data_IF_932804448902
#
_entry.id   IF_932804448902
#
_cell.length_a   1.000
_cell.length_b   1.000
_cell.length_c   1.000
_cell.angle_alpha   90.00
_cell.angle_beta   90.00
_cell.angle_gamma   90.00
#
_symmetry.space_group_name_H-M   'P 1'
#
loop_
_entity.id
_entity.type
_entity.pdbx_description
1 polymer ?
#
# COMPACT_ATOMS: atom_id res chain seq x y z
N UNK A 1 5.06 -20.85 -2.27
CA UNK A 1 3.56 -21.53 -2.42
C UNK A 1 3.46 -21.56 -3.61
N UNK A 2 3.13 -23.38 -4.36
CA UNK A 2 3.54 -23.34 -5.58
C UNK A 2 1.82 -23.44 -5.96
N UNK A 3 1.51 -22.68 -6.75
CA UNK A 3 0.55 -22.16 -7.72
C UNK A 3 0.17 -23.57 -8.61
N UNK A 4 -0.61 -24.45 -8.39
CA UNK A 4 -0.51 -25.47 -9.62
C UNK A 4 -1.40 -25.04 -11.00
N UNK A 5 -1.05 -25.67 -12.27
CA UNK A 5 -1.38 -24.75 -13.36
C UNK A 5 -3.38 -25.27 -13.43
N UNK A 6 -4.04 -25.73 -12.19
CA UNK A 6 -4.93 -26.53 -12.28
C UNK A 6 -6.01 -24.90 -11.64
N UNK A 7 -5.44 -24.26 -10.74
CA UNK A 7 -6.35 -23.10 -10.53
C UNK A 7 -6.15 -22.03 -11.70
N UNK A 8 -5.57 -21.98 -12.40
CA UNK A 8 -5.59 -20.94 -13.64
C UNK A 8 -6.52 -21.55 -14.62
N UNK A 9 -6.63 -22.52 -14.96
CA UNK A 9 -8.12 -22.91 -15.58
C UNK A 9 -9.06 -22.64 -14.94
N UNK A 10 -9.36 -23.04 -13.76
CA UNK A 10 -10.83 -22.70 -13.08
C UNK A 10 -11.30 -21.05 -13.24
N UNK A 11 -10.47 -20.33 -13.48
CA UNK A 11 -10.63 -18.87 -12.90
C UNK A 11 -10.24 -18.00 -14.39
N UNK A 12 -10.41 -18.69 -15.63
CA UNK A 12 -10.04 -18.09 -16.98
C UNK A 12 -10.07 -16.44 -17.03
N UNK A 13 -11.40 -15.75 -16.23
CA UNK A 13 -11.21 -14.55 -16.72
C UNK A 13 -10.40 -13.42 -15.54
N UNK A 14 -10.06 -14.24 -14.51
CA UNK A 14 -9.70 -13.37 -13.32
C UNK A 14 -7.96 -12.79 -13.81
N UNK A 15 -7.09 -13.53 -14.54
CA UNK A 15 -5.82 -13.30 -14.34
C UNK A 15 -6.21 -12.61 -15.62
N UNK A 16 -6.56 -11.04 -15.89
CA UNK A 16 -5.92 -10.76 -17.08
C UNK A 16 -5.18 -9.71 -17.07
N UNK A 17 -4.35 -9.48 -15.95
CA UNK A 17 -2.98 -9.09 -15.79
C UNK A 17 -2.14 -9.52 -16.17
N UNK A 18 -1.64 -10.58 -16.34
CA UNK A 18 -1.11 -11.68 -16.95
C UNK A 18 -1.22 -11.50 -18.26
N UNK A 19 -2.49 -11.49 -18.60
CA UNK A 19 -2.56 -11.91 -20.35
C UNK A 19 -2.37 -10.30 -21.41
N UNK A 20 -2.75 -9.37 -20.70
CA UNK A 20 -3.07 -8.22 -21.04
C UNK A 20 -3.04 -7.16 -19.82
N UNK A 21 -1.76 -7.15 -19.70
CA UNK A 21 -1.59 -5.98 -18.72
C UNK A 21 -1.87 -4.78 -19.11
N UNK A 22 -1.97 -4.13 -18.91
CA UNK A 22 -1.94 -2.14 -18.66
C UNK A 22 -0.79 -1.92 -17.84
N UNK A 23 -0.08 -1.22 -18.83
CA UNK A 23 1.03 -0.56 -18.23
C UNK A 23 0.82 1.55 -19.17
N UNK A 24 1.06 2.11 -18.16
CA UNK A 24 1.03 3.53 -18.52
C UNK A 24 2.30 3.83 -19.02
N UNK A 25 2.47 4.43 -20.27
CA UNK A 25 4.00 4.79 -21.10
C UNK A 25 5.17 5.55 -20.17
N UNK A 26 5.94 5.28 -19.01
CA UNK A 26 6.92 6.05 -18.82
C UNK A 26 8.16 6.32 -19.57
N UNK A 27 8.33 7.82 -20.04
CA UNK A 27 9.81 8.08 -20.50
C UNK A 27 10.98 7.14 -19.76
N UNK A 28 11.56 6.31 -20.67
CA UNK A 28 12.72 5.48 -20.18
C UNK A 28 13.48 6.47 -20.05
N UNK A 29 14.61 5.83 -18.74
CA UNK A 29 15.63 6.51 -17.82
C UNK A 29 16.70 7.00 -19.24
N UNK A 30 17.00 5.51 -20.25
CA UNK A 30 18.13 6.20 -21.09
C UNK A 30 17.34 7.53 -22.57
N UNK A 31 16.37 8.19 -21.98
CA UNK A 31 15.85 9.24 -23.32
C UNK A 31 16.51 10.68 -22.29
N UNK A 32 17.31 10.55 -21.28
CA UNK A 32 18.13 11.93 -20.29
C UNK A 32 19.51 11.62 -20.78
N UNK A 33 19.95 12.37 -21.13
CA UNK A 33 21.82 12.83 -21.43
C UNK A 33 21.94 13.51 -19.86
N UNK A 34 21.03 13.43 -18.99
CA UNK A 34 21.64 13.90 -17.42
C UNK A 34 21.47 13.02 -16.44
N UNK A 35 22.01 13.16 -15.09
CA UNK A 35 22.24 12.61 -14.49
C UNK A 35 21.08 11.79 -13.68
N UNK A 36 20.67 10.63 -13.37
CA UNK A 36 18.84 9.90 -13.00
C UNK A 36 19.11 9.51 -11.51
N UNK A 37 17.91 10.48 -10.83
CA UNK A 37 17.63 9.98 -9.74
C UNK A 37 16.88 8.85 -9.18
N UNK A 38 17.08 7.82 -8.45
CA UNK A 38 16.53 6.98 -8.08
C UNK A 38 16.18 6.64 -6.58
N UNK A 39 14.08 7.04 -6.58
CA UNK A 39 13.83 6.73 -4.81
C UNK A 39 13.24 5.69 -4.79
N UNK A 40 13.63 5.10 -3.95
CA UNK A 40 13.13 3.73 -3.19
C UNK A 40 12.11 4.47 -1.88
N UNK A 41 11.35 3.86 -1.75
CA UNK A 41 10.01 3.90 -0.80
C UNK A 41 9.80 2.09 -0.30
N UNK A 42 10.11 1.85 1.14
CA UNK A 42 9.61 0.62 2.02
C UNK A 42 8.92 0.99 2.35
N UNK A 43 7.43 0.35 1.76
CA UNK A 43 6.12 -0.15 2.65
C UNK A 43 5.75 -0.99 2.82
N UNK A 44 5.27 -1.20 4.33
CA UNK A 44 5.20 -2.45 5.20
C UNK A 44 3.63 -2.72 5.43
N UNK A 45 2.82 -3.62 5.25
CA UNK A 45 1.75 -3.91 6.55
C UNK A 45 2.58 -4.21 7.93
N UNK A 46 2.53 -3.00 9.04
CA UNK A 46 2.97 -2.86 9.80
C UNK A 46 1.66 -3.78 10.91
N UNK A 47 1.70 -4.99 11.12
CA UNK A 47 0.99 -6.14 11.86
C UNK A 47 1.31 -6.88 13.14
N UNK A 48 1.96 -6.02 14.14
CA UNK A 48 2.49 -6.61 15.16
C UNK A 48 2.10 -8.11 15.71
N UNK A 49 0.85 -8.29 16.04
CA UNK A 49 -0.04 -9.24 15.81
C UNK A 49 -0.06 -9.90 15.16
N UNK A 50 0.33 -10.45 13.72
CA UNK A 50 0.25 -11.43 12.85
C UNK A 50 0.44 -12.64 13.75
N UNK A 51 -0.28 -13.79 13.18
CA UNK A 51 -0.42 -14.97 13.63
C UNK A 51 -0.98 -15.17 15.32
N UNK A 52 -2.00 -13.94 15.55
CA UNK A 52 -2.43 -14.55 17.02
C UNK A 52 -1.77 -14.45 18.36
N UNK A 53 -0.45 -13.47 17.85
CA UNK A 53 0.59 -13.63 19.22
C UNK A 53 0.06 -13.37 20.34
N UNK A 54 0.65 -13.31 21.43
CA UNK A 54 0.71 -12.66 22.68
C UNK A 54 1.13 -11.30 22.86
N UNK A 55 0.51 -10.51 23.37
CA UNK A 55 1.27 -9.06 23.81
C UNK A 55 2.44 -8.83 23.57
N UNK A 56 3.26 -9.54 24.53
CA UNK A 56 4.87 -9.55 24.84
C UNK A 56 5.43 -9.55 23.38
N UNK A 57 5.17 -11.20 22.30
CA UNK A 57 5.51 -10.86 21.48
C UNK A 57 6.07 -9.79 20.54
N UNK A 58 4.71 -8.97 20.16
CA UNK A 58 4.36 -8.21 19.40
C UNK A 58 5.11 -7.15 19.89
N UNK A 59 4.94 -7.00 21.35
CA UNK A 59 5.97 -5.62 21.50
C UNK A 59 7.51 -6.03 21.73
N UNK A 60 8.12 -7.19 21.21
CA UNK A 60 8.84 -7.72 21.76
C UNK A 60 9.71 -7.73 19.83
N UNK A 61 8.27 -7.92 19.28
CA UNK A 61 8.95 -7.21 17.25
C UNK A 61 9.07 -5.51 16.95
N UNK A 62 8.39 -5.00 17.67
CA UNK A 62 8.74 -4.03 17.71
C UNK A 62 9.59 -3.16 18.16
N UNK A 63 10.46 -3.87 19.55
CA UNK A 63 11.54 -2.86 19.72
C UNK A 63 12.53 -3.23 19.14
N UNK A 64 12.55 -5.00 18.86
CA UNK A 64 13.58 -5.35 18.19
C UNK A 64 13.79 -4.40 17.12
N UNK A 65 12.56 -4.67 15.89
CA UNK A 65 12.48 -3.55 14.46
C UNK A 65 13.31 -2.41 14.83
N UNK A 66 12.45 -1.45 15.71
CA UNK A 66 12.98 -0.10 16.30
C UNK A 66 14.28 0.21 16.29
N UNK A 67 15.10 -0.80 16.84
CA UNK A 67 16.41 -1.21 17.59
C UNK A 67 17.38 -1.63 16.11
N UNK A 68 16.98 -2.72 16.10
CA UNK A 68 17.57 -3.14 14.77
C UNK A 68 17.43 -2.40 13.17
N UNK A 69 16.76 -1.82 13.33
CA UNK A 69 16.44 -1.04 11.95
C UNK A 69 17.17 0.69 12.36
N UNK A 70 16.96 0.84 13.55
CA UNK A 70 17.40 2.52 13.51
C UNK A 70 19.29 2.40 13.20
N UNK A 71 19.74 1.30 13.59
CA UNK A 71 20.81 0.88 13.95
C UNK A 71 21.72 0.39 12.66
N UNK A 72 20.63 0.04 11.43
CA UNK A 72 21.31 0.11 10.10
C UNK A 72 21.02 1.28 9.67
N UNK A 73 19.86 1.99 9.61
CA UNK A 73 19.89 3.27 9.16
C UNK A 73 20.95 4.64 8.97
N UNK A 74 21.68 4.39 10.10
CA UNK A 74 22.43 5.57 10.82
C UNK A 74 23.82 5.36 10.21
N UNK A 75 24.04 4.09 9.51
CA UNK A 75 25.26 3.78 8.68
C UNK A 75 25.03 3.83 7.01
N UNK A 76 24.11 4.41 7.06
CA UNK A 76 23.59 4.63 5.35
C UNK A 76 23.13 6.14 5.33
N UNK A 77 23.38 6.93 4.15
CA UNK A 77 22.83 8.01 3.76
C UNK A 77 23.29 7.58 2.16
N UNK A 78 21.83 8.76 1.60
CA UNK A 78 21.50 9.22 0.41
C UNK A 78 22.73 10.00 -0.12
N UNK A 79 22.69 10.47 -0.82
CA UNK A 79 23.56 11.56 -1.67
C UNK A 79 23.30 13.06 -1.21
N UNK A 80 21.56 13.32 -0.73
CA UNK A 80 21.75 14.60 0.27
C UNK A 80 21.98 14.60 1.87
N UNK A 81 22.63 13.10 2.10
CA UNK A 81 22.85 12.89 3.59
C UNK A 81 21.76 12.64 4.57
N UNK A 82 20.62 11.94 3.72
CA UNK A 82 19.28 11.54 4.34
C UNK A 82 19.31 10.25 4.91
N UNK A 83 19.26 10.05 6.09
CA UNK A 83 18.90 8.32 6.48
C UNK A 83 17.76 7.37 5.80
N UNK A 84 18.38 6.15 5.73
CA UNK A 84 16.91 5.50 4.83
C UNK A 84 15.78 5.53 6.44
N UNK A 85 14.53 5.65 5.67
CA UNK A 85 13.15 5.56 6.05
C UNK A 85 12.21 4.12 6.00
N UNK A 86 11.72 4.27 6.75
CA UNK A 86 10.63 2.45 6.73
C UNK A 86 9.64 3.55 7.04
N UNK A 87 8.05 2.63 6.11
CA UNK A 87 6.72 3.34 6.55
C UNK A 87 5.97 2.21 6.90
N UNK A 88 5.70 2.39 7.64
CA UNK A 88 4.76 1.97 8.57
C UNK A 88 3.43 1.81 8.33
N UNK A 89 2.99 0.82 7.73
CA UNK A 89 1.01 1.12 7.26
C UNK A 89 0.41 0.04 8.60
N UNK A 90 0.51 1.16 9.83
CA UNK A 90 0.06 0.60 10.91
C UNK A 90 -1.77 0.14 11.08
N UNK A 91 -1.89 -1.21 11.41
CA UNK A 91 -3.07 -1.98 11.00
C UNK A 91 -4.05 -1.26 12.18
N UNK A 92 -5.37 -0.94 12.16
CA UNK A 92 -6.14 -0.01 13.16
C UNK A 92 -6.41 -1.07 13.85
N UNK A 93 -6.65 -2.44 13.69
CA UNK A 93 -6.97 -3.50 14.57
C UNK A 93 -6.42 -4.30 15.56
N UNK A 94 -4.78 -3.77 15.20
CA UNK A 94 -3.70 -4.08 15.79
C UNK A 94 -3.02 -2.30 16.58
N UNK A 95 -4.29 -2.29 17.13
CA UNK A 95 -4.37 -0.66 18.16
C UNK A 95 -3.85 -0.81 19.40
N UNK A 96 -2.36 -0.88 19.21
CA UNK A 96 -2.03 -0.62 21.08
C UNK A 96 -1.18 0.94 21.20
N UNK A 97 -1.45 1.59 22.32
CA UNK A 97 -0.81 2.76 22.27
C UNK A 97 0.86 2.42 22.66
N UNK A 98 1.42 1.52 23.45
CA UNK A 98 2.83 1.02 23.59
C UNK A 98 3.58 0.72 22.60
N UNK A 99 2.94 0.33 21.65
CA UNK A 99 3.69 -0.25 20.72
C UNK A 99 3.68 1.23 19.53
N UNK A 100 2.43 1.63 19.73
CA UNK A 100 3.00 3.43 18.68
C UNK A 100 3.79 4.48 19.04
N UNK A 101 3.61 4.21 20.85
CA UNK A 101 4.62 5.08 21.26
C UNK A 101 6.09 4.75 20.83
N UNK A 102 6.43 3.43 20.85
CA UNK A 102 7.84 2.85 20.31
C UNK A 102 8.17 3.41 18.80
N UNK A 103 6.75 3.44 17.99
CA UNK A 103 7.17 4.29 16.49
C UNK A 103 6.77 5.03 16.37
N UNK A 104 6.73 6.44 16.96
CA UNK A 104 6.40 7.91 17.32
C UNK A 104 7.75 7.71 17.74
N UNK A 105 8.97 7.01 18.05
CA UNK A 105 9.84 7.58 19.02
C UNK A 105 10.85 7.30 17.79
N UNK A 106 10.70 6.45 17.04
CA UNK A 106 11.48 5.76 15.88
C UNK A 106 11.20 7.08 14.71
N UNK A 107 10.36 7.21 14.73
CA UNK A 107 9.97 8.16 13.26
C UNK A 107 10.19 9.76 13.76
N UNK A 108 10.01 10.09 14.93
CA UNK A 108 10.87 11.16 15.50
C UNK A 108 12.48 11.18 15.01
N UNK A 109 12.90 10.53 15.93
CA UNK A 109 14.38 10.21 15.24
C UNK A 109 14.89 10.04 14.26
N UNK A 110 13.90 10.22 13.02
CA UNK A 110 13.76 10.50 11.16
C UNK A 110 13.96 9.38 10.74
N UNK A 111 13.63 8.01 11.70
CA UNK A 111 14.22 6.65 10.20
C UNK A 111 12.61 6.43 10.64
N UNK A 112 11.77 6.47 10.04
CA UNK A 112 10.27 6.28 10.08
C UNK A 112 9.38 7.05 9.85
N UNK A 113 8.35 6.61 9.37
CA UNK A 113 6.97 6.96 9.30
C UNK A 113 5.42 6.29 9.17
N UNK A 114 4.60 6.83 9.94
CA UNK A 114 3.39 5.57 9.74
C UNK A 114 2.08 6.24 9.63
N UNK A 115 1.65 5.46 8.54
CA UNK A 115 0.73 5.44 7.58
C UNK A 115 -0.40 4.51 7.87
N UNK A 116 -1.89 4.49 7.01
CA UNK A 116 -2.61 4.07 7.70
C UNK A 116 -2.90 2.41 7.24
N UNK A 117 -3.53 1.42 7.70
CA UNK A 117 -4.21 0.29 7.20
C UNK A 117 -5.26 0.19 7.93
N UNK A 118 -6.45 -0.24 6.83
CA UNK A 118 -7.57 -0.80 7.09
C UNK A 118 -7.75 -1.74 6.55
N UNK A 119 -8.80 -2.94 7.99
CA UNK A 119 -8.91 -4.22 7.30
C UNK A 119 -10.80 -3.94 7.37
N UNK A 120 -11.28 -3.86 6.46
CA UNK A 120 -13.02 -3.93 6.49
C UNK A 120 -13.49 -5.48 5.56
N UNK A 121 -14.67 -5.72 6.40
CA UNK A 121 -15.92 -6.53 5.29
C UNK A 121 -17.01 -6.59 5.64
N UNK A 122 -17.88 -6.43 4.33
CA UNK A 122 -18.76 -6.17 4.47
C UNK A 122 -19.83 -4.91 4.31
N UNK A 123 -18.41 -3.99 4.80
CA UNK A 123 -19.12 -2.44 5.49
C UNK A 123 -19.79 -1.57 4.87
N UNK A 124 -20.12 -0.44 5.59
CA UNK A 124 -20.71 0.69 4.81
C UNK A 124 -20.69 1.82 4.77
N UNK A 125 -20.86 2.84 3.95
CA UNK A 125 -19.75 4.04 3.92
C UNK A 125 -20.11 4.63 4.94
N UNK A 126 -20.30 4.71 5.77
CA UNK A 126 -21.16 5.57 7.04
C UNK A 126 -20.31 4.92 8.29
N UNK A 127 -19.59 3.54 8.12
CA UNK A 127 -18.63 2.72 8.92
C UNK A 127 -17.28 2.99 8.84
N UNK A 128 -17.41 2.91 7.18
CA UNK A 128 -15.95 2.73 7.19
C UNK A 128 -15.30 4.50 7.26
N UNK A 129 -16.19 5.30 6.64
CA UNK A 129 -15.76 7.17 7.33
C UNK A 129 -15.46 7.31 8.39
N UNK A 130 -16.32 6.77 9.39
CA UNK A 130 -16.38 6.76 10.76
C UNK A 130 -15.16 6.36 11.22
N UNK A 131 -14.41 5.04 11.01
CA UNK A 131 -13.19 4.30 11.21
C UNK A 131 -11.89 4.72 10.69
N UNK A 132 -12.39 5.66 9.21
CA UNK A 132 -10.31 6.12 8.89
C UNK A 132 -10.92 7.35 9.78
N UNK A 133 -11.57 8.27 9.76
CA UNK A 133 -11.74 9.18 10.39
C UNK A 133 -11.11 9.27 11.73
N UNK A 134 -11.40 8.19 12.95
CA UNK A 134 -11.19 8.06 14.36
C UNK A 134 -9.97 7.51 14.22
N UNK A 135 -9.31 6.53 13.28
CA UNK A 135 -7.90 6.37 13.19
C UNK A 135 -7.14 7.39 12.86
N UNK A 136 -7.34 7.99 11.74
CA UNK A 136 -6.91 9.18 11.56
C UNK A 136 -6.09 10.01 12.70
N UNK A 137 -7.39 10.84 13.60
CA UNK A 137 -7.28 11.49 14.06
C UNK A 137 -6.52 10.76 15.47
N UNK A 138 -6.66 9.50 16.03
CA UNK A 138 -6.14 8.98 17.09
C UNK A 138 -4.71 9.16 16.69
N UNK A 139 -4.09 8.86 15.47
CA UNK A 139 -2.32 8.49 15.09
C UNK A 139 -1.80 10.43 14.88
N UNK A 140 -2.42 11.10 15.16
CA UNK A 140 -2.69 12.09 14.67
C UNK A 140 -1.93 13.09 15.81
N UNK A 141 -3.50 13.11 16.77
CA UNK A 141 -3.62 13.87 17.87
C UNK A 141 -2.66 13.46 19.25
N UNK A 142 -3.20 11.72 19.38
CA UNK A 142 -2.98 11.36 20.45
C UNK A 142 -1.25 10.49 20.53
N UNK A 143 -1.06 10.76 19.15
CA UNK A 143 0.69 9.97 18.94
C UNK A 143 1.40 10.68 18.15
N UNK A 144 1.07 12.03 17.50
CA UNK A 144 1.79 12.86 16.83
C UNK A 144 2.32 12.50 15.81
N UNK A 145 1.91 11.02 15.32
CA UNK A 145 1.85 10.68 14.24
C UNK A 145 0.96 11.29 12.56
N UNK A 146 1.30 10.61 11.42
CA UNK A 146 1.01 11.78 10.50
C UNK A 146 1.16 13.42 9.92
N UNK A 147 0.69 13.94 9.39
CA UNK A 147 1.03 15.04 8.45
C UNK A 147 0.05 16.07 8.46
N UNK A 148 0.21 16.89 8.47
CA UNK A 148 -0.38 18.13 7.38
C UNK A 148 -0.28 18.52 5.84
N UNK A 149 -0.92 18.74 5.44
CA UNK A 149 -0.43 19.50 3.74
C UNK A 149 -0.81 20.66 4.38
N UNK A 150 -0.51 22.11 2.88
CA UNK A 150 -0.34 23.42 3.55
C UNK A 150 -1.50 23.59 3.71
N UNK A 151 -2.60 23.33 3.54
CA UNK A 151 -4.10 24.22 4.36
C UNK A 151 -4.49 23.61 5.47
N UNK A 152 -3.37 22.93 6.28
CA UNK A 152 -3.72 22.17 7.27
C UNK A 152 -4.56 21.23 7.84
N UNK A 153 -4.95 20.52 6.58
CA UNK A 153 -5.55 19.42 6.83
C UNK A 153 -4.59 18.02 6.66
N UNK A 154 -5.12 17.23 8.08
CA UNK A 154 -4.38 16.13 8.13
C UNK A 154 -4.64 15.21 6.84
N UNK A 155 -3.24 14.75 6.31
CA UNK A 155 -2.84 13.70 5.49
C UNK A 155 -2.06 12.76 5.76
N UNK A 156 -2.42 11.40 5.02
CA UNK A 156 -1.87 9.97 4.94
C UNK A 156 -2.00 9.06 3.74
N UNK A 157 -1.04 8.40 3.89
CA UNK A 157 -1.25 6.81 2.66
C UNK A 157 -1.83 5.82 3.22
N UNK A 158 -2.53 4.90 2.41
CA UNK A 158 -3.74 4.09 2.84
C UNK A 158 -3.11 2.88 1.95
N UNK A 159 -3.50 1.37 2.82
CA UNK A 159 -3.45 0.23 2.38
C UNK A 159 -4.81 -0.23 2.61
N UNK A 160 -5.28 -1.11 2.03
CA UNK A 160 -6.68 -1.95 1.78
C UNK A 160 -5.82 -2.98 2.50
N UNK A 161 -6.37 -3.74 4.07
CA UNK A 161 -5.37 -4.90 4.66
C UNK A 161 -5.74 -6.07 4.10
N UNK A 162 -7.00 -6.42 3.02
CA UNK A 162 -7.67 -7.22 2.18
C UNK A 162 -7.64 -7.39 0.78
N UNK A 163 -6.37 -6.32 -0.05
CA UNK A 163 -6.49 -5.77 -1.02
C UNK A 163 -7.42 -5.50 -1.76
N UNK A 164 -8.30 -5.17 -1.14
CA UNK A 164 -10.30 -5.65 -2.26
C UNK A 164 -10.33 -4.51 -2.59
N UNK A 165 -10.04 -3.26 -2.31
CA UNK A 165 -9.96 -1.48 -2.42
C UNK A 165 -10.88 -1.53 -3.50
N UNK A 166 -11.84 -0.87 -3.13
CA UNK A 166 -13.19 -0.36 -3.68
C UNK A 166 -13.74 -1.29 -4.42
N UNK A 167 -13.93 -2.18 -3.57
CA UNK A 167 -14.53 -3.41 -3.45
C UNK A 167 -14.48 -4.25 -4.32
N UNK A 168 -13.24 -4.73 -4.98
CA UNK A 168 -12.42 -5.26 -6.22
C UNK A 168 -13.02 -6.62 -6.20
N UNK A 169 -13.63 -7.31 -4.48
CA UNK A 169 -13.14 -8.86 -5.25
C UNK A 169 -14.74 -8.83 -6.11
N UNK A 170 -14.95 -10.08 -7.06
CA UNK A 170 -15.70 -10.45 -7.29
C UNK A 170 -17.13 -10.91 -6.49
N UNK A 171 -17.00 -11.58 -5.38
CA UNK A 171 -17.89 -11.94 -4.07
C UNK A 171 -18.45 -10.83 -3.39
N UNK A 172 -17.70 -9.17 -4.02
CA UNK A 172 -18.42 -8.22 -2.82
C UNK A 172 -17.79 -8.26 -1.45
N UNK A 173 -16.96 -9.12 -0.96
CA UNK A 173 -16.67 -9.70 0.33
C UNK A 173 -15.37 -8.94 0.44
N UNK A 174 -14.65 -8.59 1.53
CA UNK A 174 -13.73 -8.00 2.19
C UNK A 174 -13.45 -6.39 1.91
N UNK A 175 -14.98 -5.71 1.29
CA UNK A 175 -14.62 -4.16 1.49
C UNK A 175 -16.17 -3.74 1.68
N UNK A 176 -17.40 -3.66 0.81
CA UNK A 176 -18.59 -3.61 0.39
C UNK A 176 -18.97 -2.17 0.24
N UNK A 177 -18.01 -1.24 0.23
CA UNK A 177 -17.56 0.10 -0.64
C UNK A 177 -17.35 0.57 -1.89
N UNK A 178 -18.52 0.24 -2.61
CA UNK A 178 -18.21 1.10 -3.57
C UNK A 178 -17.61 2.03 -4.36
N UNK A 179 -17.34 2.99 -3.54
CA UNK A 179 -17.20 4.50 -3.80
C UNK A 179 -16.37 4.52 -2.84
N UNK A 180 -15.09 3.56 -2.29
CA UNK A 180 -13.68 3.93 -1.46
C UNK A 180 -13.13 5.02 -1.93
N UNK A 181 -12.93 4.97 -2.93
CA UNK A 181 -11.86 6.06 -3.63
C UNK A 181 -12.19 7.63 -3.27
N UNK A 182 -13.15 7.65 -3.66
CA UNK A 182 -13.43 9.06 -3.22
C UNK A 182 -13.70 9.78 -1.70
N UNK A 183 -14.19 8.22 -0.81
CA UNK A 183 -14.05 8.96 0.71
C UNK A 183 -12.78 8.73 0.56
N UNK A 184 -11.72 7.97 1.01
CA UNK A 184 -10.37 8.08 0.79
C UNK A 184 -9.65 9.53 0.48
N UNK A 185 -10.09 10.09 -0.61
CA UNK A 185 -9.68 11.29 -0.99
C UNK A 185 -9.95 12.69 0.07
N UNK A 186 -11.47 12.37 0.31
CA UNK A 186 -12.09 13.51 1.29
C UNK A 186 -11.97 13.13 2.42
N UNK A 187 -11.16 12.46 3.26
CA UNK A 187 -10.76 11.95 4.34
C UNK A 187 -9.39 12.66 4.62
N UNK A 188 -8.59 12.89 2.97
CA UNK A 188 -7.05 13.40 3.60
C UNK A 188 -6.10 12.28 3.10
N UNK A 189 -7.00 10.78 2.50
CA UNK A 189 -5.16 10.16 1.91
C UNK A 189 -5.09 10.77 0.72
N UNK A 190 -3.39 10.97 0.48
CA UNK A 190 -2.84 11.16 -0.87
C UNK A 190 -2.42 10.14 -1.25
N UNK A 191 -2.41 9.27 -1.33
CA UNK A 191 -1.97 8.26 -2.33
C UNK A 191 -2.65 6.80 -1.27
N UNK A 192 -2.64 5.58 -2.37
CA UNK A 192 -2.64 4.29 -2.02
C UNK A 192 -1.68 3.79 -2.24
N UNK A 193 -1.49 2.36 -1.66
CA UNK A 193 -0.05 1.67 -1.60
C UNK A 193 -0.66 0.21 -1.24
N UNK A 194 -1.73 -0.43 -2.11
CA UNK A 194 -2.29 -1.19 -1.81
C UNK A 194 -1.92 -2.26 -2.31
N UNK A 195 -1.42 -2.43 -3.55
CA UNK A 195 -1.18 -2.94 -5.19
C UNK A 195 0.78 -3.28 -4.84
N UNK A 196 1.21 -4.04 -5.23
CA UNK A 196 0.65 -5.65 -6.04
C UNK A 196 -0.38 -6.25 -5.17
N UNK A 197 -1.21 -7.28 -5.22
CA UNK A 197 -1.64 -8.10 -4.60
C UNK A 197 -2.05 -9.75 -5.19
N UNK A 198 -1.04 -9.61 -6.17
CA UNK A 198 -0.88 -11.06 -6.99
C UNK A 198 -0.31 -12.21 -5.85
N UNK A 199 -0.59 -13.11 -6.60
CA UNK A 199 -1.52 -13.87 -7.15
C UNK A 199 -2.99 -13.88 -6.26
N UNK A 200 -3.74 -12.70 -5.67
CA UNK A 200 -5.02 -12.78 -5.11
C UNK A 200 -5.94 -12.19 -6.22
N UNK A 201 -6.99 -12.11 -6.16
CA UNK A 201 -8.33 -11.97 -7.09
C UNK A 201 -8.30 -10.37 -7.42
N UNK A 202 -8.01 -10.07 -6.50
CA UNK A 202 -8.03 -8.38 -6.13
C UNK A 202 -6.77 -7.72 -7.19
N UNK A 203 -6.07 -8.57 -7.89
CA UNK A 203 -4.81 -8.04 -8.57
C UNK A 203 -5.50 -7.08 -9.85
N UNK A 204 -5.51 -5.93 -10.25
CA UNK A 204 -5.95 -5.29 -10.79
C UNK A 204 -5.12 -5.56 -12.67
N UNK A 205 -5.81 -5.00 -13.50
CA UNK A 205 -4.81 -5.19 -14.84
C UNK A 205 -3.58 -4.25 -15.05
N UNK A 206 -3.99 -2.92 -14.27
CA UNK A 206 -2.64 -2.19 -14.24
C UNK A 206 -1.49 -2.31 -13.50
N UNK A 207 -0.78 -2.82 -13.45
CA UNK A 207 1.08 -3.02 -13.18
C UNK A 207 1.79 -2.32 -13.16
N UNK A 208 2.52 -2.34 -12.16
CA UNK A 208 4.17 -1.43 -12.36
C UNK A 208 3.98 -0.22 -12.62
N UNK A 209 2.76 0.87 -11.76
CA UNK A 209 2.48 1.75 -12.53
C UNK A 209 2.11 2.50 -11.23
N UNK A 210 2.32 3.91 -11.42
CA UNK A 210 1.91 5.31 -10.88
C UNK A 210 0.77 5.72 -11.65
N UNK A 211 -0.44 5.79 -11.41
CA UNK A 211 -1.42 6.12 -11.49
C UNK A 211 -2.48 6.90 -10.91
N UNK A 212 -3.48 7.92 -11.34
CA UNK A 212 -4.19 8.52 -10.92
C UNK A 212 -6.12 7.48 -11.29
N UNK A 213 -6.73 7.00 -10.07
CA UNK A 213 -7.45 6.09 -10.23
C UNK A 213 -8.76 6.79 -10.37
N UNK A 214 -9.85 6.98 -11.21
CA UNK A 214 -11.10 7.85 -11.68
C UNK A 214 -11.94 7.03 -11.27
N UNK A 215 -12.21 7.58 -10.34
CA UNK A 215 -13.93 6.80 -9.47
C UNK A 215 -15.04 7.24 -10.62
N UNK A 216 -15.65 6.01 -10.95
CA UNK A 216 -16.93 6.21 -11.33
C UNK A 216 -17.64 5.58 -10.34
N UNK A 217 -18.69 6.83 -9.63
CA UNK A 217 -19.86 6.66 -8.70
C UNK A 217 -20.73 5.23 -8.54
N UNK A 218 -20.28 4.57 -7.39
CA UNK A 218 -21.06 3.12 -6.89
C UNK A 218 -20.72 1.89 -7.94
N UNK A 219 -19.77 2.19 -9.12
CA UNK A 219 -19.35 1.04 -9.42
C UNK A 219 -17.65 0.28 -8.83
N UNK A 220 -18.06 -0.82 -7.95
CA UNK A 220 -16.65 -1.00 -8.36
C UNK A 220 -15.57 -1.62 -8.95
N UNK A 221 -14.56 -1.48 -8.29
CA UNK A 221 -13.17 -1.88 -9.19
C UNK A 221 -12.91 -0.55 -9.54
N UNK A 222 -13.53 0.55 -9.81
CA UNK A 222 -13.02 1.99 -10.54
C UNK A 222 -11.39 2.37 -10.40
N UNK A 223 -10.50 1.26 -9.47
CA UNK A 223 -9.10 1.88 -9.60
C UNK A 223 -8.29 0.63 -10.42
N UNK A 224 -9.02 -0.10 -11.67
CA UNK A 224 -8.57 -0.84 -12.87
C UNK A 224 -8.35 0.64 -13.66
N UNK A 225 -9.31 1.29 -13.78
CA UNK A 225 -9.51 2.45 -14.87
C UNK A 225 -8.47 3.71 -14.18
N UNK A 226 -7.87 4.42 -15.09
CA UNK A 226 -6.97 5.80 -14.86
C UNK A 226 -6.33 6.03 -15.42
N UNK A 227 -5.71 7.11 -15.33
CA UNK A 227 -4.09 7.59 -16.20
C UNK A 227 -3.27 8.19 -15.58
N UNK A 228 -2.12 7.83 -16.21
CA UNK A 228 -0.69 7.62 -15.45
C UNK A 228 -0.51 9.17 -14.81
N UNK A 229 0.15 9.15 -13.79
CA UNK A 229 0.75 10.08 -13.22
C UNK A 229 1.52 11.68 -13.41
N UNK A 230 1.25 12.37 -14.84
CA UNK A 230 1.33 13.35 -15.02
C UNK A 230 1.34 14.34 -14.20
N UNK A 231 2.44 15.40 -14.54
CA UNK A 231 1.80 16.55 -13.00
C UNK A 231 0.83 17.69 -13.48
N UNK A 232 0.12 17.53 -14.32
CA UNK A 232 -0.78 18.51 -14.74
C UNK A 232 -2.22 18.19 -15.38
N UNK A 233 -2.23 16.61 -14.58
CA UNK A 233 -3.95 16.26 -15.10
C UNK A 233 -4.71 15.37 -14.13
N UNK A 234 -4.64 15.99 -12.61
CA UNK A 234 -5.31 15.15 -11.76
C UNK A 234 -6.79 16.53 -11.34
N UNK A 235 -8.01 15.39 -11.04
CA UNK A 235 -8.78 16.38 -10.78
C UNK A 235 -8.79 16.06 -8.72
N UNK A 236 -9.58 16.64 -8.13
CA UNK A 236 -9.81 16.55 -6.80
C UNK A 236 -9.91 15.65 -5.82
N UNK A 237 -10.90 14.90 -7.17
CA UNK A 237 -11.63 13.68 -6.73
C UNK A 237 -10.28 12.23 -6.71
N UNK A 238 -9.47 12.37 -7.62
CA UNK A 238 -8.77 11.10 -7.97
C UNK A 238 -7.54 10.72 -7.41
N UNK A 239 -7.63 9.55 -7.11
CA UNK A 239 -6.37 8.88 -6.09
C UNK A 239 -5.55 8.34 -6.88
N UNK A 240 -4.32 8.81 -5.63
CA UNK A 240 -2.80 8.40 -6.72
C UNK A 240 -2.87 7.30 -5.84
N UNK A 241 -2.27 6.43 -6.93
CA UNK A 241 -2.17 4.44 -6.44
C UNK A 241 -0.56 4.53 -6.98
N UNK A 242 0.23 4.48 -5.86
CA UNK A 242 1.56 3.89 -5.93
C UNK A 242 2.05 2.55 -5.91
N UNK A 243 1.89 1.84 -7.10
CA UNK A 243 2.34 0.03 -7.19
C UNK A 243 4.05 0.07 -6.76
N UNK A 244 4.12 -1.02 -5.77
CA UNK A 244 5.17 -1.89 -5.85
C UNK A 244 5.36 -2.79 -7.12
N UNK A 245 6.17 -3.36 -7.03
CA UNK A 245 6.90 -4.26 -8.37
C UNK A 245 6.11 -5.25 -8.18
N UNK A 246 5.44 -5.67 -9.55
CA UNK A 246 5.14 -7.26 -9.96
C UNK A 246 6.22 -7.71 -11.10
N UNK A 247 6.54 -8.64 -10.79
CA UNK A 247 7.49 -9.75 -11.89
C UNK A 247 6.83 -11.11 -11.99
N UNK A 248 7.91 -11.34 -12.79
CA UNK A 248 7.74 -13.37 -12.79
C UNK A 248 8.86 -13.53 -13.09
N UNK A 249 9.47 -14.64 -12.01
CA UNK A 249 10.56 -15.08 -11.66
C UNK A 249 10.61 -16.46 -12.37
N UNK A 250 11.25 -16.79 -13.53
CA UNK A 250 11.60 -17.96 -14.65
C UNK A 250 12.75 -18.56 -14.06
N UNK A 251 13.66 -18.40 -12.76
CA UNK A 251 14.42 -18.89 -12.05
C UNK A 251 13.83 -20.29 -11.15
N UNK A 252 13.14 -19.43 -10.45
CA UNK A 252 12.37 -20.50 -9.16
C UNK A 252 10.84 -21.36 -9.87
N UNK A 253 10.46 -21.12 -11.09
CA UNK A 253 10.14 -21.30 -12.02
C UNK A 253 9.45 -22.88 -11.87
N UNK A 254 8.54 -23.90 -11.91
CA UNK A 254 8.32 -25.17 -11.78
C UNK A 254 8.71 -25.89 -13.00
N UNK A 255 9.71 -26.72 -12.57
CA UNK A 255 10.71 -27.27 -13.84
C UNK A 255 11.06 -26.39 -14.68
N UNK A 256 11.75 -25.04 -14.60
CA UNK A 256 11.61 -24.08 -15.58
C UNK A 256 10.44 -23.75 -16.84
N UNK A 257 9.81 -24.20 -17.00
CA UNK A 257 8.67 -24.01 -17.56
C UNK A 257 7.75 -22.76 -17.10
N UNK A 258 7.58 -23.10 -15.95
CA UNK A 258 6.34 -21.70 -15.59
C UNK A 258 6.68 -20.78 -14.59
N UNK A 259 6.90 -20.02 -14.38
CA UNK A 259 7.61 -18.46 -13.44
C UNK A 259 6.40 -18.97 -12.47
N UNK A 260 7.34 -18.19 -11.62
CA UNK A 260 6.45 -17.72 -9.68
C UNK A 260 6.28 -16.54 -10.54
N UNK A 261 5.09 -16.37 -9.69
CA UNK A 261 4.92 -14.49 -9.50
C UNK A 261 5.58 -13.99 -8.44
N UNK A 262 6.48 -12.97 -8.83
CA UNK A 262 7.01 -11.97 -7.28
C UNK A 262 6.38 -10.39 -7.55
N UNK A 263 5.91 -10.54 -6.00
CA UNK A 263 5.47 -9.09 -5.54
C UNK A 263 6.65 -8.54 -4.59
N UNK A 264 7.08 -7.49 -5.05
CA UNK A 264 8.22 -6.82 -3.86
C UNK A 264 8.40 -6.88 -2.39
N UNK A 265 8.11 -8.37 -2.23
CA UNK A 265 7.74 -8.76 -1.19
C UNK A 265 9.34 -9.13 -0.59
N UNK A 266 9.71 -8.66 0.90
CA UNK A 266 11.10 -8.78 0.91
C UNK A 266 10.79 -9.76 1.84
#
# INVERSE_FOLDING_TARGET
MVWSVKYLRKTGHRFLWITSPVRFSQKRAGDSNGPISIYVAICDHFEPFWGNVYQEIAEHRVATWCREFSRASREHTDFLGNHPKHTFFYSEQDYNPLLLDSLQKLCRDGYGDVELLLTHHDDTVQHFRHRIEEIRDVLFFHHGLLRKDNNGNIIYGFIHGHWALNNSRPDGRKCGVNNEIPLLKQSGCYADFTYPSAPDITQPRIINSIYFAADTPGIPCAHQRGYAAERECWSDNDLLLIQGPLSLNWKNGYLGLLPTIENGGL
#
